data_IF_949564048601
#
_entry.id   IF_949564048601
#
_cell.length_a   1.000
_cell.length_b   1.000
_cell.length_c   1.000
_cell.angle_alpha   90.00
_cell.angle_beta   90.00
_cell.angle_gamma   90.00
#
_symmetry.space_group_name_H-M   'P 1'
#
loop_
_entity.id
_entity.type
_entity.pdbx_description
1 polymer ?
#
# COMPACT_ATOMS: atom_id res chain seq x y z
N UNK A 1 -2.76 22.00 5.34
CA UNK A 1 -3.88 20.85 4.90
C UNK A 1 -4.02 19.60 5.92
N UNK A 2 -2.99 18.73 6.35
CA UNK A 2 -3.67 17.47 7.21
C UNK A 2 -3.71 17.75 8.28
N UNK A 3 -3.83 19.08 9.08
CA UNK A 3 -4.18 18.99 10.56
C UNK A 3 -5.49 19.49 10.19
N UNK A 4 -6.49 19.75 9.24
CA UNK A 4 -7.62 20.22 9.17
C UNK A 4 -8.31 18.90 8.28
N UNK A 5 -7.55 18.01 7.59
CA UNK A 5 -8.63 16.89 7.24
C UNK A 5 -8.26 15.81 8.31
N UNK A 6 -7.51 15.31 8.94
CA UNK A 6 -7.05 14.26 9.91
C UNK A 6 -8.07 13.51 10.09
N UNK A 7 -9.21 13.78 10.39
CA UNK A 7 -10.91 12.76 10.47
C UNK A 7 -11.20 12.32 8.81
N UNK A 8 -11.25 13.21 7.90
CA UNK A 8 -11.70 12.34 6.62
C UNK A 8 -10.44 11.69 6.41
N UNK A 9 -9.20 11.47 6.36
CA UNK A 9 -7.85 11.31 6.43
C UNK A 9 -8.17 10.00 6.48
N UNK A 10 -8.56 9.76 8.16
CA UNK A 10 -8.55 8.18 8.78
C UNK A 10 -9.83 7.55 7.73
N UNK A 11 -11.05 7.94 8.09
CA UNK A 11 -12.44 7.25 7.51
C UNK A 11 -11.73 6.78 6.26
N UNK A 12 -11.46 7.65 5.28
CA UNK A 12 -10.87 7.52 3.91
C UNK A 12 -9.67 6.45 3.70
N UNK A 13 -9.28 6.61 4.72
CA UNK A 13 -8.13 5.00 4.90
C UNK A 13 -8.56 3.94 5.14
N UNK A 14 -9.41 3.93 6.38
CA UNK A 14 -9.60 2.97 7.02
C UNK A 14 -10.80 2.12 6.34
N UNK A 15 -11.86 2.91 6.09
CA UNK A 15 -13.04 2.40 5.55
C UNK A 15 -13.47 1.64 3.97
N UNK A 16 -12.68 2.04 3.31
CA UNK A 16 -12.80 1.66 1.99
C UNK A 16 -12.20 0.57 1.89
N UNK A 17 -10.47 0.55 2.36
CA UNK A 17 -9.78 -0.31 2.88
C UNK A 17 -10.43 -1.63 3.33
N UNK A 18 -10.94 -1.34 4.96
CA UNK A 18 -11.36 -2.98 5.50
C UNK A 18 -13.19 -3.46 4.04
N UNK A 19 -13.64 -2.52 4.03
CA UNK A 19 -14.86 -3.21 3.19
C UNK A 19 -14.37 -4.08 2.29
N UNK A 20 -13.35 -2.96 1.31
CA UNK A 20 -12.86 -4.11 0.56
C UNK A 20 -12.14 -5.37 0.51
N UNK A 21 -11.02 -5.15 1.84
CA UNK A 21 -10.67 -6.68 1.60
C UNK A 21 -12.13 -7.64 2.25
N UNK A 22 -12.91 -7.17 3.20
CA UNK A 22 -14.05 -8.38 3.89
C UNK A 22 -14.47 -8.75 2.55
N UNK A 23 -15.14 -7.90 1.33
CA UNK A 23 -15.98 -8.05 -0.11
C UNK A 23 -15.25 -9.04 -0.81
N UNK A 24 -13.94 -8.86 -0.73
CA UNK A 24 -12.72 -9.15 -1.56
C UNK A 24 -12.60 -11.17 -1.19
N UNK A 25 -12.73 -11.05 0.51
CA UNK A 25 -12.80 -12.59 1.40
C UNK A 25 -14.12 -13.17 1.30
N UNK A 26 -15.27 -12.49 1.18
CA UNK A 26 -16.30 -13.20 1.43
C UNK A 26 -16.19 -13.87 0.00
N UNK A 27 -15.97 -13.08 -1.35
CA UNK A 27 -16.05 -13.33 -2.62
C UNK A 27 -15.60 -14.39 -3.13
N UNK A 28 -14.14 -14.44 -3.08
CA UNK A 28 -13.01 -15.35 -3.09
C UNK A 28 -13.41 -16.88 -2.03
N UNK A 29 -13.64 -16.44 -0.84
CA UNK A 29 -14.50 -18.09 -0.39
C UNK A 29 -15.61 -18.61 -0.89
N UNK A 30 -16.72 -17.55 -1.32
CA UNK A 30 -17.61 -18.57 -1.80
C UNK A 30 -17.19 -18.73 -3.46
N UNK A 31 -16.25 -17.88 -4.39
CA UNK A 31 -16.49 -17.98 -5.66
C UNK A 31 -15.19 -18.84 -6.43
N UNK A 32 -13.91 -18.78 -5.54
CA UNK A 32 -12.99 -19.57 -5.32
C UNK A 32 -13.18 -20.58 -5.25
N UNK A 33 -13.72 -20.52 -3.51
CA UNK A 33 -13.73 -21.86 -3.00
C UNK A 33 -12.32 -21.77 -2.04
N UNK A 34 -11.93 -20.57 -1.37
CA UNK A 34 -10.37 -20.10 -1.04
C UNK A 34 -10.96 -20.29 0.58
N UNK A 35 -10.84 -21.13 1.91
CA UNK A 35 -11.02 -20.95 3.07
C UNK A 35 -10.47 -19.54 3.83
N UNK A 36 -11.67 -19.00 4.46
CA UNK A 36 -11.91 -17.78 5.54
C UNK A 36 -10.65 -16.85 5.10
N UNK A 37 -9.27 -17.66 6.15
CA UNK A 37 -8.41 -17.11 6.48
C UNK A 37 -7.53 -16.94 4.90
N UNK A 38 -7.35 -17.59 3.94
CA UNK A 38 -6.48 -17.22 2.68
C UNK A 38 -7.97 -16.22 1.83
N UNK A 39 -9.01 -16.15 1.87
CA UNK A 39 -9.31 -15.41 1.52
C UNK A 39 -9.37 -13.99 2.14
N UNK A 40 -9.52 -14.06 2.98
CA UNK A 40 -8.78 -12.67 3.65
C UNK A 40 -7.18 -11.84 3.69
N UNK A 41 -6.14 -12.85 3.31
CA UNK A 41 -5.01 -12.91 2.95
C UNK A 41 -5.36 -12.28 1.62
N UNK A 42 -6.10 -13.15 0.56
CA UNK A 42 -6.59 -12.35 -0.53
C UNK A 42 -6.70 -10.95 -0.84
N UNK A 43 -8.11 -11.00 0.25
CA UNK A 43 -8.52 -9.46 0.99
C UNK A 43 -7.58 -8.17 0.96
N UNK A 44 -6.53 -8.66 1.65
CA UNK A 44 -5.82 -8.10 2.38
C UNK A 44 -4.47 -7.23 1.41
N UNK A 45 -4.58 -8.15 0.52
CA UNK A 45 -3.52 -7.96 -0.82
C UNK A 45 -4.06 -7.28 -1.99
N UNK A 46 -5.25 -7.57 -1.92
CA UNK A 46 -5.81 -6.49 -3.00
C UNK A 46 -6.22 -5.35 -2.06
N UNK A 47 -6.77 -4.95 -1.54
CA UNK A 47 -7.29 -3.68 -0.61
C UNK A 47 -6.54 -2.15 -0.59
N UNK A 48 -4.93 -2.94 -0.92
CA UNK A 48 -3.75 -1.84 -0.62
C UNK A 48 -3.89 -1.26 -1.73
N UNK A 49 -3.53 0.36 -1.71
CA UNK A 49 -3.42 1.25 -2.86
C UNK A 49 -2.67 1.18 -3.20
N UNK A 50 -1.92 1.54 -4.53
CA UNK A 50 -0.29 1.73 -5.16
C UNK A 50 0.05 2.94 -4.83
N UNK A 51 1.00 3.12 -4.00
CA UNK A 51 1.68 5.15 -4.38
C UNK A 51 2.33 4.81 -5.03
N UNK A 52 3.42 3.92 -5.69
CA UNK A 52 3.95 4.31 -7.08
C UNK A 52 2.84 4.52 -8.34
N UNK A 53 1.69 4.61 -8.26
CA UNK A 53 0.94 5.02 -9.41
C UNK A 53 0.26 6.26 -8.79
N UNK A 54 -0.63 6.39 -7.69
CA UNK A 54 -0.69 7.58 -6.89
C UNK A 54 -0.09 8.28 -6.77
N UNK A 55 0.97 8.39 -5.81
CA UNK A 55 2.17 9.39 -6.06
C UNK A 55 2.07 10.50 -6.56
N UNK A 56 3.39 9.57 -7.72
CA UNK A 56 3.88 11.07 -8.96
C UNK A 56 2.53 11.35 -9.59
N UNK A 57 1.65 10.55 -10.06
CA UNK A 57 0.42 11.76 -10.42
C UNK A 57 -0.43 12.82 -9.02
N UNK A 58 -0.18 12.77 -8.37
CA UNK A 58 -0.78 13.30 -7.60
C UNK A 58 0.49 14.88 -7.12
N UNK A 59 1.59 14.36 -7.32
CA UNK A 59 2.69 15.45 -7.22
C UNK A 59 2.37 16.32 -8.23
N UNK A 60 2.25 15.46 -9.92
CA UNK A 60 2.18 16.16 -11.12
C UNK A 60 1.07 17.55 -11.10
N UNK A 61 -0.42 16.89 -10.83
CA UNK A 61 -1.61 17.67 -10.00
C UNK A 61 -1.37 18.60 -9.22
N UNK A 62 -0.55 18.81 -8.07
CA UNK A 62 -0.24 19.28 -7.11
C UNK A 62 0.57 20.72 -7.86
N UNK A 63 1.83 20.19 -8.76
CA UNK A 63 2.25 21.07 -9.38
C UNK A 63 1.88 21.86 -10.33
N UNK A 64 0.81 21.56 -10.97
CA UNK A 64 -0.44 22.13 -11.72
C UNK A 64 -1.42 22.72 -11.44
N UNK A 65 -1.18 22.73 -10.05
CA UNK A 65 -2.25 23.50 -9.38
C UNK A 65 -3.29 23.24 -9.27
N UNK A 66 -3.76 21.71 -9.29
CA UNK A 66 -5.41 21.45 -9.36
C UNK A 66 -5.47 20.37 -8.38
N UNK A 67 -6.62 20.85 -7.23
CA UNK A 67 -7.18 20.55 -6.13
C UNK A 67 -6.48 21.04 -5.22
N UNK A 68 -5.33 21.87 -4.95
CA UNK A 68 -4.29 22.55 -4.12
C UNK A 68 -5.25 23.05 -3.12
N UNK A 69 -6.11 23.58 -3.01
CA UNK A 69 -6.83 24.62 -2.31
C UNK A 69 -7.84 23.85 -1.12
N UNK A 70 -8.27 22.65 -1.91
CA UNK A 70 -9.05 21.74 -1.01
C UNK A 70 -8.21 20.58 -0.39
N UNK A 71 -6.98 20.75 -0.72
CA UNK A 71 -5.70 19.68 -0.39
C UNK A 71 -6.06 18.12 -0.73
N UNK A 72 -6.95 18.33 -2.24
CA UNK A 72 -7.01 16.98 -2.20
C UNK A 72 -5.73 15.92 -2.62
N UNK A 73 -4.56 16.38 -3.64
CA UNK A 73 -3.56 15.67 -3.71
C UNK A 73 -2.49 14.87 -2.49
N UNK A 74 -2.64 15.97 -1.50
CA UNK A 74 -2.19 16.05 0.15
C UNK A 74 -2.93 14.50 0.44
N UNK A 75 -4.03 15.36 0.78
CA UNK A 75 -5.35 13.76 1.57
C UNK A 75 -5.11 12.55 0.63
N UNK A 76 -4.95 12.16 -0.62
CA UNK A 76 -4.87 11.07 -1.38
C UNK A 76 -3.14 10.34 -0.94
N UNK A 77 -2.59 10.77 -0.91
CA UNK A 77 -1.25 10.37 -0.84
C UNK A 77 -0.95 10.19 0.63
N UNK A 78 -1.34 11.08 1.63
CA UNK A 78 -1.03 10.61 3.01
C UNK A 78 -2.50 9.76 3.54
N UNK A 79 -3.59 9.71 2.78
CA UNK A 79 -4.26 8.58 3.11
C UNK A 79 -3.79 7.02 2.85
N UNK A 80 -3.76 7.09 1.70
CA UNK A 80 -3.00 5.64 0.90
C UNK A 80 -1.99 5.23 1.53
N UNK A 81 -0.76 5.73 2.37
CA UNK A 81 0.26 5.58 3.23
C UNK A 81 -1.06 5.34 4.72
N UNK A 82 -1.59 5.28 4.84
CA UNK A 82 -2.19 4.73 5.98
C UNK A 82 -3.34 3.18 5.76
N UNK A 83 -3.47 3.34 4.58
CA UNK A 83 -4.47 2.29 3.36
C UNK A 83 -3.14 1.03 3.97
N UNK A 84 -2.25 1.54 3.22
CA UNK A 84 -0.97 0.72 2.83
C UNK A 84 -0.81 -0.44 4.30
N UNK A 85 -0.20 0.75 5.54
CA UNK A 85 -0.67 0.21 6.66
C UNK A 85 -0.76 -0.91 7.17
N UNK A 86 -2.87 -0.31 7.13
CA UNK A 86 -3.47 -1.37 7.59
C UNK A 86 -3.56 -2.85 6.64
N UNK A 87 -3.51 -2.70 5.48
CA UNK A 87 -3.65 -3.78 4.58
C UNK A 87 -2.37 -4.43 5.35
N UNK A 88 -1.12 -4.50 4.98
CA UNK A 88 0.08 -5.05 4.98
C UNK A 88 -0.09 -5.34 6.50
N UNK A 89 -0.83 -4.96 7.51
CA UNK A 89 -0.82 -4.86 9.07
C UNK A 89 -2.11 -6.46 8.73
N UNK A 90 -2.88 -6.04 8.27
CA UNK A 90 -4.38 -7.35 8.17
C UNK A 90 -3.58 -8.59 7.59
N UNK A 91 -2.89 -8.57 6.34
CA UNK A 91 -2.40 -9.65 5.48
C UNK A 91 -1.69 -10.17 6.41
N UNK A 92 -0.45 -9.75 7.07
CA UNK A 92 0.28 -10.26 8.57
C UNK A 92 -0.50 -10.71 9.22
N UNK A 93 -1.30 -10.31 9.60
CA UNK A 93 -2.12 -10.92 10.51
C UNK A 93 -2.67 -12.51 10.00
N UNK A 94 -3.01 -12.29 9.21
CA UNK A 94 -3.94 -13.42 8.65
C UNK A 94 -2.86 -14.12 8.07
N UNK A 95 -1.51 -13.98 7.38
CA UNK A 95 -0.57 -14.90 7.47
C UNK A 95 -0.17 -15.65 8.46
N UNK A 96 -0.36 -14.98 9.72
CA UNK A 96 0.42 -15.70 10.93
C UNK A 96 -0.38 -16.76 11.91
N UNK A 97 -2.02 -16.25 11.49
CA UNK A 97 -3.18 -17.04 11.75
C UNK A 97 -2.93 -18.63 10.39
N UNK A 98 -2.74 -18.10 9.37
CA UNK A 98 -2.15 -19.42 8.38
C UNK A 98 -1.49 -20.09 8.73
N UNK A 99 -0.59 -20.11 9.26
CA UNK A 99 0.46 -20.75 9.20
C UNK A 99 0.89 -20.95 11.00
N UNK A 100 0.24 -20.50 11.62
CA UNK A 100 0.49 -20.69 13.05
C UNK A 100 0.33 -22.01 13.42
N UNK A 101 1.41 -22.42 14.19
CA UNK A 101 1.16 -23.79 15.40
C UNK A 101 0.80 -24.05 16.58
N UNK A 102 -0.39 -22.94 16.04
CA UNK A 102 -0.90 -22.59 18.21
C UNK A 102 -2.17 -23.03 18.33
N UNK A 103 -3.20 -22.78 19.35
CA UNK A 103 -4.66 -21.82 18.97
C UNK A 103 -4.45 -20.91 18.20
N UNK A 104 -5.90 -20.84 17.43
CA UNK A 104 -6.54 -19.69 16.99
C UNK A 104 -5.59 -18.41 17.24
N UNK A 105 -5.89 -18.27 18.88
CA UNK A 105 -5.87 -16.96 20.16
C UNK A 105 -4.39 -16.83 20.16
N UNK A 106 -3.93 -18.04 19.89
CA UNK A 106 -2.17 -17.97 20.25
C UNK A 106 -1.55 -17.03 18.57
N UNK A 107 -2.23 -17.35 17.76
CA UNK A 107 -1.75 -16.98 16.22
C UNK A 107 -2.13 -15.64 15.87
N UNK A 108 -3.91 -15.15 17.29
CA UNK A 108 -4.14 -13.94 16.58
C UNK A 108 -3.27 -12.66 17.22
N UNK A 109 -2.69 -13.53 18.44
CA UNK A 109 -2.06 -12.75 19.42
C UNK A 109 -0.58 -12.51 19.20
N UNK A 110 0.37 -13.54 17.95
CA UNK A 110 1.25 -13.22 17.65
C UNK A 110 0.72 -12.26 16.08
N UNK A 111 0.17 -12.41 15.56
CA UNK A 111 -0.13 -11.25 14.30
C UNK A 111 -0.44 -10.26 14.78
N UNK A 112 -1.08 -9.60 15.98
CA UNK A 112 -0.64 -8.58 16.61
C UNK A 112 0.20 -8.43 17.07
N UNK A 113 1.04 -9.16 17.95
CA UNK A 113 2.57 -9.24 18.61
C UNK A 113 3.80 -8.57 16.92
N UNK A 114 3.58 -9.05 16.00
CA UNK A 114 4.23 -8.85 14.78
C UNK A 114 3.70 -7.16 14.36
N UNK A 115 2.35 -6.90 14.39
CA UNK A 115 2.49 -4.98 14.35
C UNK A 115 3.16 -4.03 15.65
N UNK A 116 3.21 -4.81 16.76
CA UNK A 116 3.42 -4.01 17.94
C UNK A 116 5.08 -4.10 17.50
N UNK A 117 5.96 -5.24 17.34
CA UNK A 117 6.96 -5.26 17.51
C UNK A 117 7.69 -4.40 16.30
N UNK A 118 6.92 -3.93 14.97
CA UNK A 118 7.17 -3.62 13.96
C UNK A 118 7.08 -1.79 14.12
N UNK A 119 5.95 -1.79 14.43
CA UNK A 119 6.08 -0.22 15.59
C UNK A 119 6.73 0.16 16.49
N UNK A 120 7.76 -0.70 17.38
CA UNK A 120 7.84 0.00 18.09
C UNK A 120 9.81 -0.13 17.70
N UNK A 121 9.87 -1.01 17.06
CA UNK A 121 11.38 -1.02 16.46
C UNK A 121 11.63 -0.14 15.26
N UNK A 122 10.81 -0.18 14.38
CA UNK A 122 10.46 1.33 13.50
C UNK A 122 10.84 2.60 14.20
N UNK A 123 9.88 2.44 15.23
CA UNK A 123 9.68 3.67 15.93
C UNK A 123 11.18 4.29 16.68
N UNK A 124 12.05 3.18 17.27
CA UNK A 124 13.26 3.18 17.81
C UNK A 124 14.35 3.76 16.68
N UNK A 125 14.31 2.67 15.57
CA UNK A 125 15.23 2.91 14.22
C UNK A 125 14.83 4.69 13.72
N UNK A 126 13.51 4.93 13.85
CA UNK A 126 13.41 6.22 13.23
C UNK A 126 13.89 7.22 13.59
N UNK A 127 13.69 7.06 15.30
CA UNK A 127 14.37 8.42 16.24
C UNK A 127 15.61 8.06 16.05
N UNK A 128 16.58 6.77 16.18
CA UNK A 128 18.30 6.95 15.83
C UNK A 128 18.25 8.02 14.89
N UNK A 129 17.85 7.35 13.58
CA UNK A 129 18.31 8.52 12.65
C UNK A 129 17.79 9.74 12.40
N UNK A 130 17.07 10.02 13.50
CA UNK A 130 16.85 11.45 13.86
C UNK A 130 17.85 11.87 14.63
N UNK A 131 18.86 11.06 15.30
CA UNK A 131 19.99 11.50 15.92
C UNK A 131 21.09 11.51 15.29
N UNK A 132 21.28 10.29 14.28
CA UNK A 132 22.31 9.90 13.33
C UNK A 132 21.70 9.94 11.85
N UNK A 133 22.78 10.47 11.30
CA UNK A 133 24.22 11.61 11.47
C UNK A 133 23.88 12.67 11.62
N UNK A 134 25.15 13.42 12.53
CA UNK A 134 25.00 14.44 13.07
C UNK A 134 24.61 15.57 11.94
N UNK A 135 24.18 16.61 12.01
CA UNK A 135 24.11 17.99 10.71
C UNK A 135 26.16 18.43 10.46
N UNK A 136 26.62 17.96 11.15
CA UNK A 136 28.25 18.41 10.91
C UNK A 136 28.69 17.63 9.99
N UNK A 137 28.28 16.59 9.44
CA UNK A 137 28.94 15.21 9.14
C UNK A 137 28.99 15.92 7.05
N UNK A 138 30.37 15.86 6.51
CA UNK A 138 30.23 15.49 5.30
C UNK A 138 29.98 14.65 4.30
N UNK A 139 28.78 14.70 2.90
CA UNK A 139 27.97 14.06 2.71
C UNK A 139 26.29 13.53 3.83
N UNK A 140 25.92 14.37 4.05
CA UNK A 140 24.86 14.26 5.00
C UNK A 140 23.79 13.50 4.05
N UNK A 141 23.45 13.70 2.90
CA UNK A 141 22.67 13.08 1.84
C UNK A 141 22.70 11.71 1.85
N UNK A 142 23.96 11.34 1.76
CA UNK A 142 24.04 9.96 0.87
C UNK A 142 24.37 8.79 2.14
N UNK A 143 24.82 9.50 4.18
CA UNK A 143 24.60 8.55 4.81
C UNK A 143 23.12 8.38 5.16
N UNK A 144 22.74 9.85 5.80
CA UNK A 144 21.29 9.51 5.80
C UNK A 144 20.48 8.67 4.66
N UNK A 145 20.78 8.41 3.51
CA UNK A 145 19.88 7.32 2.53
C UNK A 145 20.50 5.64 2.85
N UNK A 146 22.08 5.77 3.21
CA UNK A 146 22.66 4.56 3.29
C UNK A 146 22.20 3.66 4.62
N UNK A 147 22.12 5.02 5.74
CA UNK A 147 21.50 4.24 7.00
C UNK A 147 19.82 3.99 6.93
N UNK A 148 19.04 4.69 6.13
CA UNK A 148 17.31 4.09 6.02
C UNK A 148 17.52 3.12 5.32
N UNK A 149 18.15 2.97 3.66
CA UNK A 149 18.45 1.69 2.90
C UNK A 149 18.67 0.74 3.99
N UNK A 150 19.91 1.00 4.90
CA UNK A 150 20.51 -0.46 5.75
C UNK A 150 19.70 -0.63 6.55
N UNK A 151 19.19 0.26 7.42
CA UNK A 151 18.41 -0.10 8.71
C UNK A 151 16.92 -0.82 8.10
N UNK A 152 16.93 -0.53 6.84
CA UNK A 152 15.35 -1.05 6.67
C UNK A 152 15.63 -2.59 6.12
N UNK A 153 16.79 -3.37 5.17
CA UNK A 153 16.94 -4.54 5.15
C UNK A 153 17.49 -4.99 6.47
N UNK A 154 18.15 -4.67 7.49
CA UNK A 154 18.30 -5.28 8.19
C UNK A 154 17.00 -5.54 9.40
N UNK A 155 16.23 -4.37 9.19
CA UNK A 155 14.50 -4.81 9.97
C UNK A 155 14.04 -5.87 9.48
N UNK A 156 14.12 -6.27 7.95
CA UNK A 156 13.77 -7.44 7.32
C UNK A 156 14.23 -8.75 7.66
N UNK A 157 15.42 -8.36 7.55
CA UNK A 157 16.20 -9.79 7.66
C UNK A 157 15.87 -10.37 8.80
N UNK A 158 16.23 -9.60 10.56
CA UNK A 158 15.85 -9.82 11.73
C UNK A 158 14.70 -10.04 11.99
N UNK A 159 13.34 -9.45 11.56
CA UNK A 159 12.15 -10.23 11.28
C UNK A 159 12.09 -11.66 11.42
N UNK A 160 13.09 -12.00 10.02
CA UNK A 160 12.40 -12.78 9.40
C UNK A 160 13.49 -14.23 10.06
N UNK A 161 14.56 -13.63 10.84
CA UNK A 161 14.88 -14.32 11.42
C UNK A 161 14.33 -14.55 12.76
N UNK A 162 14.04 -13.84 13.22
CA UNK A 162 13.51 -14.11 14.43
C UNK A 162 11.60 -14.67 14.35
N UNK A 163 11.96 -15.30 13.29
CA UNK A 163 10.06 -15.46 12.98
C UNK A 163 9.11 -15.03 13.00
N UNK A 164 9.20 -13.68 13.09
CA UNK A 164 8.36 -12.54 12.94
C UNK A 164 8.24 -12.13 11.21
N UNK A 165 8.23 -12.40 10.05
CA UNK A 165 8.54 -12.00 9.22
C UNK A 165 7.44 -10.79 9.01
N UNK A 166 6.72 -10.42 9.17
CA UNK A 166 5.23 -9.67 8.94
C UNK A 166 5.58 -8.58 9.55
N UNK A 167 6.60 -8.46 10.83
CA UNK A 167 6.99 -6.91 11.73
C UNK A 167 8.21 -6.36 10.78
N UNK A 168 8.84 -6.93 9.78
CA UNK A 168 9.90 -6.22 9.34
C UNK A 168 9.67 -5.27 8.20
N UNK A 169 8.60 -5.58 7.40
CA UNK A 169 7.70 -4.98 6.30
C UNK A 169 7.25 -3.16 6.89
N UNK A 170 6.65 -3.60 8.09
CA UNK A 170 5.94 -2.74 8.73
C UNK A 170 7.13 -1.79 9.52
N UNK A 171 7.94 -2.52 10.31
CA UNK A 171 9.72 -1.30 10.76
C UNK A 171 10.22 -0.63 9.93
N UNK A 172 10.24 -0.92 8.86
CA UNK A 172 11.08 -0.40 7.54
C UNK A 172 9.63 1.16 6.83
N UNK A 173 8.86 0.63 7.29
CA UNK A 173 7.06 1.98 6.49
C UNK A 173 7.30 3.36 8.17
N UNK A 174 7.58 2.45 9.11
CA UNK A 174 7.55 3.73 10.18
C UNK A 174 8.99 4.07 10.64
N UNK A 175 10.12 3.45 10.04
CA UNK A 175 10.78 4.24 10.19
C UNK A 175 11.25 5.33 9.07
N UNK A 176 10.78 4.42 7.91
CA UNK A 176 10.92 5.77 6.67
C UNK A 176 10.11 6.98 7.04
N UNK A 177 9.01 6.87 7.28
CA UNK A 177 7.80 8.03 7.77
C UNK A 177 8.88 8.88 9.33
N UNK A 178 9.23 8.39 10.09
CA UNK A 178 9.27 8.90 11.25
C UNK A 178 10.83 9.80 10.86
N UNK A 179 11.46 8.87 10.36
CA UNK A 179 12.74 10.29 9.26
C UNK A 179 12.28 10.94 8.44
N UNK A 180 11.13 10.81 7.55
CA UNK A 180 10.26 11.77 7.28
C UNK A 180 10.12 12.98 7.54
N UNK A 181 9.74 12.63 8.61
CA UNK A 181 9.08 13.54 9.76
C UNK A 181 10.43 14.42 10.15
N UNK A 182 11.14 14.05 10.36
CA UNK A 182 12.34 14.58 11.51
C UNK A 182 13.10 15.61 10.32
N UNK A 183 13.02 15.21 8.83
CA UNK A 183 14.26 15.70 8.43
C UNK A 183 13.33 17.06 7.76
N UNK A 184 11.70 17.18 7.54
CA UNK A 184 11.25 17.93 7.00
C UNK A 184 11.24 18.34 5.81
N UNK A 185 12.36 19.55 5.48
CA UNK A 185 12.76 19.93 4.12
C UNK A 185 13.62 19.59 3.62
N UNK A 186 14.70 19.28 4.57
CA UNK A 186 16.13 17.96 4.35
C UNK A 186 15.83 16.83 3.62
N UNK A 187 14.54 16.67 3.84
CA UNK A 187 14.39 15.07 2.76
C UNK A 187 14.33 14.54 1.74
N UNK A 188 13.91 15.96 0.94
CA UNK A 188 14.26 15.99 -0.66
C UNK A 188 15.45 15.40 -1.56
N UNK A 189 16.08 15.48 -0.92
CA UNK A 189 17.62 14.97 -1.31
C UNK A 189 17.86 13.45 -1.11
N UNK A 190 17.21 13.18 0.20
CA UNK A 190 17.55 11.65 0.17
C UNK A 190 16.37 11.02 -0.57
N UNK A 191 15.12 11.33 -0.34
CA UNK A 191 13.86 10.87 -1.15
C UNK A 191 14.88 10.66 -2.76
N UNK A 192 15.47 11.89 -3.37
CA UNK A 192 15.40 11.30 -4.52
C UNK A 192 17.02 10.53 -4.86
N UNK A 193 17.57 10.02 -3.81
CA UNK A 193 18.61 9.25 -3.91
C UNK A 193 17.97 7.06 -3.70
N UNK A 194 17.04 7.24 -2.97
CA UNK A 194 15.68 6.67 -3.09
C UNK A 194 15.43 6.20 -4.05
N UNK A 195 14.51 7.45 -4.80
CA UNK A 195 14.13 7.47 -6.06
C UNK A 195 15.04 6.56 -6.89
N UNK A 196 16.30 7.00 -7.08
CA UNK A 196 17.05 6.40 -7.96
C UNK A 196 17.69 4.66 -7.56
N UNK A 197 17.38 4.86 -6.67
CA UNK A 197 16.84 2.90 -5.84
C UNK A 197 16.61 2.36 -6.74
N UNK A 198 14.93 3.03 -6.44
CA UNK A 198 13.95 2.60 -7.39
C UNK A 198 13.79 2.19 -8.44
N UNK A 199 13.85 3.07 -9.15
CA UNK A 199 14.23 3.31 -10.78
C UNK A 199 15.11 1.84 -11.06
N UNK A 200 16.18 1.33 -10.79
CA UNK A 200 16.26 0.55 -11.00
C UNK A 200 15.82 -1.28 -10.23
N UNK A 201 15.31 -0.86 -9.17
CA UNK A 201 14.91 -2.44 -8.26
C UNK A 201 13.26 -2.55 -9.03
N UNK A 202 12.88 -1.47 -9.62
CA UNK A 202 11.17 -1.52 -10.23
C UNK A 202 11.23 -2.69 -10.66
N UNK A 203 11.51 -2.64 -12.27
CA UNK A 203 12.28 -3.04 -13.41
C UNK A 203 12.47 -4.85 -12.91
N UNK A 204 13.38 -5.02 -11.58
CA UNK A 204 13.37 -6.28 -11.06
C UNK A 204 12.59 -7.13 -10.52
N UNK A 205 11.50 -5.94 -9.63
CA UNK A 205 10.23 -6.80 -8.64
C UNK A 205 9.09 -7.30 -9.69
N UNK A 206 8.61 -6.30 -10.66
CA UNK A 206 8.20 -6.64 -11.60
C UNK A 206 8.42 -7.18 -12.68
N UNK A 207 9.11 -7.53 -12.98
CA UNK A 207 10.05 -8.90 -14.02
C UNK A 207 9.83 -9.80 -13.51
N UNK A 208 10.73 -9.86 -12.18
CA UNK A 208 10.75 -11.34 -11.21
C UNK A 208 8.80 -11.49 -11.09
N UNK A 209 7.94 -10.82 -10.48
CA UNK A 209 6.78 -11.41 -10.46
C UNK A 209 6.18 -12.06 -11.56
N UNK A 210 6.37 -11.30 -12.41
CA UNK A 210 6.04 -11.44 -13.80
C UNK A 210 6.38 -13.29 -14.17
N UNK A 211 7.98 -13.19 -14.11
CA UNK A 211 8.40 -14.49 -14.05
C UNK A 211 7.84 -15.54 -13.31
N UNK A 212 7.53 -15.46 -11.82
CA UNK A 212 6.75 -16.23 -11.16
C UNK A 212 6.25 -17.00 -11.63
N UNK A 213 4.73 -16.10 -12.59
CA UNK A 213 3.43 -16.76 -13.49
C UNK A 213 4.06 -17.53 -14.45
N UNK A 214 3.69 -18.65 -13.62
CA UNK A 214 3.54 -19.55 -15.68
C UNK A 214 2.19 -19.59 -15.92
N UNK A 215 1.94 -19.20 -16.88
CA UNK A 215 0.41 -19.34 -17.99
C UNK A 215 0.32 -20.45 -17.99
N UNK A 216 0.92 -22.21 -18.47
CA UNK A 216 0.86 -22.70 -18.70
C UNK A 216 0.17 -24.17 -17.23
N UNK A 217 0.22 -23.56 -16.38
CA UNK A 217 -0.34 -24.11 -15.04
C UNK A 217 -1.54 -23.33 -15.04
N UNK A 218 -1.80 -22.16 -15.00
CA UNK A 218 -2.94 -21.10 -15.01
C UNK A 218 -4.74 -21.76 -15.39
N UNK A 219 -5.00 -22.57 -14.37
CA UNK A 219 -6.63 -22.99 -14.56
C UNK A 219 -7.04 -21.81 -15.43
N UNK A 220 -7.62 -21.22 -16.89
CA UNK A 220 -8.34 -20.33 -16.78
C UNK A 220 -9.91 -19.85 -16.34
N UNK A 221 -10.71 -20.85 -15.53
CA UNK A 221 -11.31 -20.87 -14.62
C UNK A 221 -11.03 -19.69 -13.34
N UNK A 222 -10.21 -20.33 -12.72
CA UNK A 222 -9.58 -19.47 -11.46
C UNK A 222 -8.91 -18.17 -11.74
N UNK A 223 -8.58 -18.19 -13.05
CA UNK A 223 -8.16 -16.50 -13.33
C UNK A 223 -9.70 -15.84 -13.70
N UNK A 224 -10.35 -16.36 -14.43
CA UNK A 224 -11.74 -15.59 -14.58
C UNK A 224 -12.14 -15.40 -13.23
N UNK A 225 -12.58 -16.34 -12.06
CA UNK A 225 -13.21 -16.10 -11.26
C UNK A 225 -12.44 -15.10 -10.19
N UNK A 226 -10.51 -14.81 -9.85
CA UNK A 226 -9.79 -14.51 -9.59
C UNK A 226 -10.43 -12.80 -10.09
N UNK A 227 -10.14 -12.69 -10.97
CA UNK A 227 -10.29 -11.18 -11.92
C UNK A 227 -11.83 -10.35 -11.58
N UNK A 228 -13.00 -11.56 -11.62
CA UNK A 228 -14.35 -11.19 -11.05
C UNK A 228 -14.04 -10.70 -9.47
N UNK A 229 -13.79 -11.62 -8.75
CA UNK A 229 -13.53 -10.94 -7.28
C UNK A 229 -13.07 -9.86 -7.53
N UNK A 230 -11.39 -9.59 -7.80
CA UNK A 230 -10.89 -8.41 -8.05
C UNK A 230 -12.06 -7.24 -8.70
N UNK A 231 -12.66 -7.51 -9.32
CA UNK A 231 -14.14 -5.80 -10.33
C UNK A 231 -15.00 -5.87 -9.09
N UNK A 232 -15.77 -6.80 -8.16
CA UNK A 232 -16.70 -6.47 -7.49
C UNK A 232 -16.09 -5.87 -6.42
N UNK A 233 -14.74 -6.31 -5.72
CA UNK A 233 -14.22 -5.39 -4.78
C UNK A 233 -13.83 -3.96 -5.07
N UNK A 234 -13.08 -3.30 -6.23
CA UNK A 234 -13.21 -2.35 -7.08
C UNK A 234 -14.40 -1.40 -7.01
N UNK A 235 -15.61 -2.37 -7.23
CA UNK A 235 -16.63 -1.57 -7.38
C UNK A 235 -16.95 -0.99 -6.16
N UNK A 236 -17.05 -1.67 -5.11
CA UNK A 236 -17.39 -1.66 -3.80
C UNK A 236 -16.66 -1.11 -3.30
N UNK A 237 -14.76 -0.57 -3.39
CA UNK A 237 -14.21 0.25 -2.93
C UNK A 237 -14.82 1.56 -3.44
N UNK A 238 -14.99 1.75 -4.74
CA UNK A 238 -15.18 2.78 -5.45
C UNK A 238 -16.50 3.38 -4.45
N UNK A 239 -17.60 2.86 -4.24
CA UNK A 239 -18.98 3.04 -4.18
C UNK A 239 -18.65 3.62 -2.38
N UNK A 240 -17.86 2.99 -2.23
CA UNK A 240 -17.90 3.12 -0.59
C UNK A 240 -17.32 4.50 -0.28
N UNK A 241 -15.81 4.34 -1.13
CA UNK A 241 -15.17 5.97 -1.07
C UNK A 241 -15.92 7.16 -1.75
N UNK A 242 -16.78 6.92 -2.55
CA UNK A 242 -17.77 7.99 -2.60
C UNK A 242 -18.73 8.67 -1.11
N UNK A 243 -18.92 7.16 -0.62
CA UNK A 243 -20.26 7.39 0.37
C UNK A 243 -19.20 8.05 1.10
N UNK A 244 -17.97 7.15 1.62
CA UNK A 244 -17.28 7.98 2.49
C UNK A 244 -16.79 9.43 2.70
N UNK A 245 -16.70 10.18 1.55
CA UNK A 245 -16.13 11.52 1.22
C UNK A 245 -17.44 12.22 0.95
N UNK A 246 -18.51 12.27 0.90
CA UNK A 246 -19.95 12.45 0.90
C UNK A 246 -20.12 13.81 1.66
N UNK A 247 -19.41 13.44 3.39
CA UNK A 247 -19.53 14.45 4.47
C UNK A 247 -18.73 14.91 4.52
N UNK A 248 -17.77 15.38 3.61
CA UNK A 248 -16.07 16.10 3.44
C UNK A 248 -16.15 17.46 2.80
N UNK A 249 -17.27 17.95 2.84
CA UNK A 249 -17.59 19.08 2.21
C UNK A 249 -16.92 19.06 0.08
N UNK A 250 -16.46 18.61 -0.23
CA UNK A 250 -16.05 17.84 -1.49
C UNK A 250 -17.17 18.44 -2.71
N UNK A 251 -17.07 18.73 -3.75
CA UNK A 251 -18.06 19.03 -4.95
C UNK A 251 -17.97 17.82 -5.48
N UNK A 252 -19.02 17.31 -5.80
CA UNK A 252 -19.54 15.81 -6.90
C UNK A 252 -18.16 16.01 -7.84
N UNK A 253 -17.80 16.35 -8.60
CA UNK A 253 -16.44 16.13 -9.34
C UNK A 253 -15.45 15.75 -8.21
N UNK A 254 -15.12 16.38 -7.31
CA UNK A 254 -14.13 16.19 -6.50
C UNK A 254 -13.69 14.74 -5.79
N UNK A 255 -15.24 14.10 -5.67
CA UNK A 255 -15.91 13.08 -4.83
C UNK A 255 -15.70 11.97 -5.73
N UNK A 256 -15.62 12.18 -6.92
CA UNK A 256 -15.65 10.98 -8.28
C UNK A 256 -14.06 11.10 -8.22
N UNK A 257 -13.64 12.56 -8.98
CA UNK A 257 -11.66 12.23 -8.89
C UNK A 257 -10.92 11.22 -7.84
N UNK A 258 -11.64 11.89 -5.97
CA UNK A 258 -10.88 11.12 -5.09
C UNK A 258 -11.73 9.46 -5.12
N UNK A 259 -12.91 8.96 -5.30
CA UNK A 259 -13.03 7.46 -5.61
C UNK A 259 -12.07 7.01 -6.85
N UNK A 260 -11.76 7.94 -8.12
CA UNK A 260 -11.33 7.12 -8.81
C UNK A 260 -9.62 7.15 -8.53
N UNK A 261 -9.43 7.55 -8.33
CA UNK A 261 -8.05 7.98 -8.00
C UNK A 261 -7.35 7.15 -7.06
N UNK A 262 -8.19 5.83 -6.13
CA UNK A 262 -8.17 4.66 -5.31
C UNK A 262 -8.30 3.53 -6.08
N UNK A 263 -8.14 3.43 -7.83
CA UNK A 263 -8.02 2.64 -8.35
C UNK A 263 -6.53 1.73 -8.60
N UNK A 264 -6.03 1.93 -8.45
CA UNK A 264 -4.67 1.84 -9.37
C UNK A 264 -4.04 0.42 -7.73
N UNK A 265 -3.58 -0.33 -8.00
CA UNK A 265 -3.40 -1.89 -7.60
C UNK A 265 -1.59 -2.12 -7.98
N UNK A 266 -0.56 -2.27 -7.58
CA UNK A 266 0.59 -2.49 -8.27
C UNK A 266 1.64 -2.79 -7.40
N UNK A 267 2.18 -1.83 -6.12
CA UNK A 267 3.71 -2.40 -5.86
C UNK A 267 2.98 -3.10 -4.53
N UNK A 268 2.61 -3.00 -3.82
CA UNK A 268 2.28 -3.96 -2.33
C UNK A 268 1.70 -4.83 -2.86
N UNK A 269 0.95 -5.08 -3.89
CA UNK A 269 0.44 -6.35 -4.50
C UNK A 269 1.60 -7.48 -5.01
N UNK A 270 2.50 -6.44 -5.35
CA UNK A 270 4.17 -6.80 -5.74
C UNK A 270 4.41 -7.81 -4.81
N UNK A 271 5.16 -6.40 -3.73
CA UNK A 271 5.97 -7.09 -2.87
C UNK A 271 5.65 -8.09 -2.05
N UNK A 272 3.90 -7.83 -1.48
CA UNK A 272 3.43 -8.91 -0.51
C UNK A 272 2.94 -10.54 -0.93
N UNK A 273 2.65 -9.95 -2.25
CA UNK A 273 1.56 -11.36 -2.93
C UNK A 273 2.09 -12.38 -3.14
N UNK A 274 3.72 -12.63 -2.96
CA UNK A 274 4.58 -13.57 -3.14
C UNK A 274 5.11 -14.53 -1.94
N UNK A 275 4.91 -13.67 -0.90
CA UNK A 275 5.13 -13.96 0.80
C UNK A 275 4.04 -15.15 1.03
N UNK A 276 2.69 -14.88 1.08
CA UNK A 276 2.08 -15.96 1.04
C UNK A 276 2.39 -17.62 0.43
N UNK A 277 2.71 -17.32 -0.71
CA UNK A 277 3.13 -18.20 -1.41
C UNK A 277 4.64 -19.29 -0.86
N UNK A 278 5.73 -18.57 -0.76
CA UNK A 278 6.67 -18.61 -0.21
C UNK A 278 6.48 -19.33 0.96
N UNK A 279 6.33 -18.60 2.41
CA UNK A 279 6.02 -19.37 3.33
C UNK A 279 4.58 -20.68 3.43
N UNK A 280 4.00 -20.81 2.28
CA UNK A 280 3.07 -22.29 2.02
C UNK A 280 4.36 -23.08 1.72
N UNK A 281 5.40 -23.01 0.56
CA UNK A 281 6.18 -23.64 0.07
C UNK A 281 7.22 -23.78 1.17
N UNK A 282 7.93 -22.94 2.20
CA UNK A 282 8.37 -23.15 3.13
C UNK A 282 7.96 -24.19 4.14
N UNK A 283 6.42 -24.52 3.99
CA UNK A 283 5.86 -25.30 5.26
C UNK A 283 5.52 -27.06 4.46
N UNK A 284 6.07 -26.74 3.45
CA UNK A 284 5.59 -28.12 2.75
C UNK A 284 4.52 -28.90 2.34
N UNK A 285 3.71 -27.79 2.27
CA UNK A 285 1.80 -28.05 2.05
C UNK A 285 1.65 -27.90 0.71
N UNK A 286 1.26 -28.63 -0.04
CA UNK A 286 0.84 -28.99 -1.61
C UNK A 286 -0.71 -28.08 -1.36
N UNK A 287 -1.14 -28.41 -0.80
CA UNK A 287 -2.98 -27.23 -0.57
C UNK A 287 -2.43 -25.91 -0.42
N UNK A 288 -1.73 -25.68 0.54
CA UNK A 288 -1.07 -24.08 0.95
C UNK A 288 -0.45 -23.39 -0.10
N UNK A 289 0.54 -24.49 -0.91
CA UNK A 289 0.91 -23.84 -2.09
C UNK A 289 -0.23 -23.30 -3.27
N UNK A 290 -1.20 -23.99 -3.32
CA UNK A 290 -2.45 -23.62 -4.43
C UNK A 290 -3.03 -22.54 -4.22
N UNK A 291 -3.60 -22.29 -2.77
CA UNK A 291 -4.00 -21.43 -2.31
C UNK A 291 -2.89 -20.00 -2.47
N UNK A 292 -1.68 -20.35 -2.11
CA UNK A 292 -0.62 -18.76 -2.19
C UNK A 292 -0.25 -18.85 -3.94
N UNK A 293 -0.69 -20.05 -4.70
CA UNK A 293 -0.85 -19.81 -6.69
C UNK A 293 -1.94 -18.65 -6.63
N UNK A 294 -2.60 -19.20 -5.90
CA UNK A 294 -4.33 -18.33 -6.66
C UNK A 294 -3.89 -16.82 -6.23
N UNK A 295 -3.17 -16.64 -4.95
CA UNK A 295 -3.48 -15.31 -3.82
C UNK A 295 -2.37 -14.57 -5.12
N UNK A 296 -0.86 -15.15 -5.23
CA UNK A 296 -0.40 -14.31 -6.41
C UNK A 296 -1.20 -14.31 -7.81
N UNK A 297 -1.28 -15.34 -8.44
CA UNK A 297 -2.13 -15.07 -9.59
C UNK A 297 -3.43 -13.96 -9.55
N UNK A 298 -4.02 -13.67 -8.91
CA UNK A 298 -4.93 -12.63 -8.37
C UNK A 298 -4.23 -11.10 -8.39
N UNK A 299 -3.72 -11.12 -7.46
CA UNK A 299 -2.50 -10.17 -7.07
C UNK A 299 -1.86 -9.30 -8.61
N UNK A 300 -0.99 -10.27 -9.09
CA UNK A 300 -0.43 -9.77 -10.90
C UNK A 300 -1.83 -9.31 -11.40
N UNK A 301 -2.63 -10.30 -11.59
CA UNK A 301 -4.01 -9.23 -12.54
C UNK A 301 -4.67 -8.28 -11.99
N UNK A 302 -4.74 -7.51 -10.68
CA UNK A 302 -4.91 -6.38 -10.16
C UNK A 302 -4.06 -5.69 -10.98
N UNK A 303 -2.51 -5.97 -10.61
CA UNK A 303 -1.31 -5.39 -11.36
C UNK A 303 -1.45 -4.78 -12.63
N UNK A 304 -1.92 -5.53 -13.43
CA UNK A 304 -1.77 -5.67 -15.14
C UNK A 304 -3.48 -4.82 -15.52
N UNK A 305 -3.97 -5.04 -14.53
CA UNK A 305 -5.69 -4.70 -15.00
C UNK A 305 -6.01 -3.09 -13.93
N UNK A 306 -5.87 -2.59 -13.15
CA UNK A 306 -6.12 -1.71 -12.13
C UNK A 306 -5.26 -1.16 -12.63
N UNK A 307 -3.39 -0.63 -12.55
CA UNK A 307 -2.67 0.56 -12.30
C UNK A 307 -2.57 1.10 -13.62
N UNK A 308 -3.18 0.50 -15.05
CA UNK A 308 -3.28 1.17 -16.44
C UNK A 308 -3.92 2.05 -15.98
N UNK A 309 -5.02 1.28 -15.53
CA UNK A 309 -6.93 1.81 -16.02
C UNK A 309 -6.66 3.19 -15.02
N UNK A 310 -6.32 2.65 -13.70
CA UNK A 310 -6.39 3.95 -12.49
C UNK A 310 -5.13 5.28 -12.90
N UNK A 311 -3.93 4.98 -13.44
CA UNK A 311 -3.42 6.14 -14.09
C UNK A 311 -3.79 6.84 -15.40
N UNK A 312 -4.79 6.17 -15.84
CA UNK A 312 -5.69 6.52 -16.99
C UNK A 312 -6.78 7.63 -16.83
N UNK A 313 -7.31 7.06 -15.64
CA UNK A 313 -8.42 7.46 -14.80
C UNK A 313 -7.84 8.90 -14.32
N UNK A 314 -6.97 8.61 -13.18
CA UNK A 314 -6.08 9.53 -12.95
C UNK A 314 -5.85 11.23 -13.64
N UNK A 315 -5.10 10.80 -14.65
CA UNK A 315 -4.54 11.68 -15.75
C UNK A 315 -5.51 11.98 -16.47
N UNK A 316 -6.46 11.57 -16.82
CA UNK A 316 -8.38 12.12 -17.73
C UNK A 316 -9.05 12.80 -16.81
N UNK A 317 -8.98 12.54 -15.69
CA UNK A 317 -10.32 12.80 -14.30
C UNK A 317 -9.66 14.06 -13.85
N UNK A 318 -8.34 14.24 -13.43
CA UNK A 318 -7.94 15.13 -12.60
C UNK A 318 -7.75 16.81 -13.25
N UNK A 319 -7.30 16.97 -14.14
CA UNK A 319 -7.42 18.21 -14.96
C UNK A 319 -9.38 18.68 -15.23
N UNK A 320 -9.73 17.35 -15.31
CA UNK A 320 -11.73 17.76 -15.96
C UNK A 320 -12.37 17.91 -14.55
N UNK A 321 -12.29 17.16 -13.57
CA UNK A 321 -12.78 17.07 -12.17
C UNK A 321 -12.78 17.95 -10.79
N UNK A 322 -10.60 18.35 -11.31
CA UNK A 322 -10.45 19.12 -10.19
C UNK A 322 -10.19 20.97 -10.70
N UNK A 323 -10.45 21.73 -9.55
CA UNK A 323 -10.21 23.18 -10.42
C UNK A 323 -8.82 23.21 -9.94
N UNK A 324 -8.49 24.34 -10.98
CA UNK A 324 -6.80 24.75 -11.18
C UNK A 324 -7.04 25.92 -10.53
N UNK A 325 -5.75 26.05 -9.32
CA UNK A 325 -5.76 27.16 -8.71
C UNK A 325 -4.58 27.99 -9.45
N UNK A 326 -5.31 29.11 -9.99
CA UNK A 326 -3.99 29.86 -10.44
C UNK A 326 -3.48 31.32 -9.61
N UNK A 327 -2.96 31.66 -8.95
CA UNK A 327 -2.10 32.92 -7.91
C UNK A 327 -3.16 34.22 -8.49
N UNK A 328 -3.47 34.07 -9.61
CA UNK A 328 -5.08 35.57 -9.64
C UNK A 328 -6.00 35.88 -9.11
N UNK A 329 -6.11 34.56 -8.78
CA UNK A 329 -7.50 34.74 -7.83
C UNK A 329 -7.48 35.21 -6.54
N UNK A 330 -6.06 35.82 -5.91
CA UNK A 330 -6.13 36.10 -4.59
C UNK A 330 -5.79 38.08 -4.73
N UNK A 331 -5.35 38.30 -6.02
CA UNK A 331 -5.23 39.57 -6.15
C UNK A 331 -6.44 40.29 -6.52
N UNK A 332 -7.97 39.49 -6.42
CA UNK A 332 -9.38 39.96 -6.98
C UNK A 332 -9.92 39.63 -5.87
N UNK A 333 -9.52 39.29 -4.46
CA UNK A 333 -10.49 38.76 -3.20
C UNK A 333 -9.39 39.60 -1.94
N UNK A 334 -8.52 40.41 -1.80
CA UNK A 334 -8.08 41.35 -0.90
C UNK A 334 -8.57 42.52 -1.56
#
# INVERSE_FOLDING_TARGET
ALKKLKAVCMRVAVIPCTVEACTVAVVSHFLMGLPWIWGFILGFVLAAVSPAVVVPSMLLLQADGFGVQKGIPSLLMASGSFDDILAITGFTTCLGMAFGTGSTWLSLAKGLLEVVVGIVAGGILGVLIHFFPSEDQVDLVLRRSCMLLGLSVFCVFVSHVAGLGGAGGLSTLVLSFIAGISWDKKKTPVAAVVGRFWDIFQPLLFGLIGAEITFSTLNVNTVGLGTAALCIGVVVRVCVTFTVVLFAGFNLKEKIFISLAWLPKATVQAAIGSTALDMARSAGDEQMERYGMDVLTVAVLAIIITAPIGALAIGLAGPKLLQKYTEIEEANTQ
#
